data_IF_353845847972
#
_entry.id   IF_353845847972
#
_cell.length_a   1.000
_cell.length_b   1.000
_cell.length_c   1.000
_cell.angle_alpha   90.00
_cell.angle_beta   90.00
_cell.angle_gamma   90.00
#
_symmetry.space_group_name_H-M   'P 1'
#
loop_
_entity.id
_entity.type
_entity.pdbx_description
1 polymer ?
#
# COMPACT_ATOMS: atom_id res chain seq x y z
N UNK A 1 24.15 -19.04 -38.87
CA UNK A 1 23.89 -17.70 -37.89
C UNK A 1 23.23 -18.30 -36.86
N UNK A 2 23.71 -18.83 -35.59
CA UNK A 2 22.94 -19.72 -34.57
C UNK A 2 22.49 -18.87 -33.70
N UNK A 3 20.99 -18.83 -33.83
CA UNK A 3 20.68 -18.17 -32.75
C UNK A 3 20.52 -18.75 -31.21
N UNK A 4 21.57 -18.70 -30.54
CA UNK A 4 21.27 -19.49 -29.46
C UNK A 4 20.50 -18.45 -28.54
N UNK A 5 19.62 -19.22 -28.33
CA UNK A 5 18.10 -19.16 -27.16
C UNK A 5 18.71 -19.60 -25.90
N UNK A 6 19.33 -18.10 -25.20
CA UNK A 6 19.42 -18.90 -24.06
C UNK A 6 18.34 -19.61 -23.37
N UNK A 7 18.72 -20.67 -22.34
CA UNK A 7 17.33 -21.64 -21.78
C UNK A 7 16.69 -20.81 -21.54
N UNK A 8 15.58 -20.97 -21.36
CA UNK A 8 14.02 -20.55 -21.44
C UNK A 8 13.82 -21.76 -21.27
N UNK A 9 13.56 -22.35 -19.83
CA UNK A 9 12.58 -23.58 -20.22
C UNK A 9 10.96 -23.33 -20.16
N UNK A 10 10.80 -23.64 -21.18
CA UNK A 10 9.52 -23.66 -22.03
C UNK A 10 7.86 -25.12 -20.80
N UNK A 11 7.71 -24.11 -19.54
CA UNK A 11 6.86 -25.25 -19.25
C UNK A 11 5.75 -25.48 -20.33
N UNK A 12 4.68 -26.33 -20.80
CA UNK A 12 3.34 -26.59 -21.58
C UNK A 12 2.82 -26.54 -20.54
N UNK A 13 1.68 -26.24 -20.24
CA UNK A 13 0.90 -26.92 -19.60
C UNK A 13 -0.69 -27.39 -19.92
N UNK A 14 -0.99 -28.16 -19.94
CA UNK A 14 -2.65 -28.38 -20.97
C UNK A 14 -3.59 -28.05 -19.59
N UNK A 15 -4.46 -27.50 -20.34
CA UNK A 15 -5.58 -27.00 -19.19
C UNK A 15 -6.93 -26.72 -19.90
N UNK A 16 -7.92 -27.17 -19.05
CA UNK A 16 -9.29 -27.53 -19.47
C UNK A 16 -10.06 -26.20 -20.00
N UNK A 17 -10.73 -26.16 -21.02
CA UNK A 17 -11.52 -24.84 -21.46
C UNK A 17 -12.86 -24.55 -20.87
N UNK A 18 -12.40 -24.31 -19.37
CA UNK A 18 -13.25 -23.61 -18.21
C UNK A 18 -12.95 -22.56 -17.69
N UNK A 19 -13.82 -21.88 -17.00
CA UNK A 19 -13.24 -20.71 -16.29
C UNK A 19 -12.71 -20.37 -15.21
N UNK A 20 -12.57 -21.70 -14.19
CA UNK A 20 -11.99 -21.96 -13.16
C UNK A 20 -10.88 -22.31 -13.32
N UNK A 21 -10.41 -23.55 -14.12
CA UNK A 21 -8.78 -23.87 -14.47
C UNK A 21 -8.76 -22.83 -15.41
N UNK A 22 -8.96 -21.68 -16.14
CA UNK A 22 -8.11 -20.66 -15.89
C UNK A 22 -7.66 -19.80 -15.35
N UNK A 23 -8.79 -19.58 -14.04
CA UNK A 23 -8.80 -18.28 -13.40
C UNK A 23 -7.76 -18.99 -12.71
N UNK A 24 -7.80 -19.94 -11.82
CA UNK A 24 -6.79 -20.85 -10.98
C UNK A 24 -5.19 -20.44 -11.59
N UNK A 25 -5.48 -21.07 -13.40
CA UNK A 25 -3.59 -21.31 -14.19
C UNK A 25 -3.03 -19.57 -13.55
N UNK A 26 -3.82 -18.48 -13.93
CA UNK A 26 -3.62 -16.83 -13.51
C UNK A 26 -3.34 -16.46 -12.60
N UNK A 27 -4.27 -16.80 -11.49
CA UNK A 27 -3.83 -16.52 -9.86
C UNK A 27 -2.71 -17.61 -9.64
N UNK A 28 -2.58 -18.89 -9.62
CA UNK A 28 -1.13 -19.28 -9.30
C UNK A 28 0.38 -19.14 -9.94
N UNK A 29 0.03 -18.46 -11.43
CA UNK A 29 0.76 -17.55 -11.99
C UNK A 29 1.37 -16.34 -11.09
N UNK A 30 0.31 -15.96 -10.97
CA UNK A 30 0.54 -14.35 -10.25
C UNK A 30 1.08 -14.53 -8.64
N UNK A 31 1.09 -15.92 -8.32
CA UNK A 31 1.06 -16.21 -6.87
C UNK A 31 2.64 -17.08 -6.46
N UNK A 32 3.18 -16.99 -8.05
CA UNK A 32 4.26 -18.10 -7.91
C UNK A 32 5.69 -17.20 -6.87
N UNK A 33 5.57 -17.33 -5.91
CA UNK A 33 6.53 -17.09 -4.73
C UNK A 33 7.44 -18.28 -4.47
N UNK A 34 8.34 -18.41 -5.23
CA UNK A 34 9.13 -19.85 -5.27
C UNK A 34 9.55 -19.34 -3.19
N UNK A 35 9.91 -20.98 -2.57
CA UNK A 35 10.10 -21.51 -1.59
C UNK A 35 11.48 -21.38 -1.24
N UNK A 36 12.07 -20.38 -2.02
CA UNK A 36 13.84 -20.16 -1.97
C UNK A 36 14.55 -19.92 -0.86
N UNK A 37 13.35 -19.22 -0.20
CA UNK A 37 14.07 -17.87 0.80
C UNK A 37 12.76 -17.65 1.84
N UNK A 38 13.44 -17.66 3.04
CA UNK A 38 12.08 -17.13 4.07
C UNK A 38 12.12 -15.54 4.05
N UNK A 39 10.71 -15.20 4.20
CA UNK A 39 9.96 -14.22 3.87
C UNK A 39 10.50 -13.27 5.06
N UNK A 40 10.14 -14.01 6.33
CA UNK A 40 10.29 -13.33 7.74
C UNK A 40 10.44 -14.15 8.48
N UNK A 41 10.88 -13.31 9.19
CA UNK A 41 11.64 -13.33 10.60
C UNK A 41 10.94 -12.98 11.88
N UNK A 42 9.64 -13.93 12.78
CA UNK A 42 9.05 -13.44 13.62
C UNK A 42 9.93 -13.38 15.46
N UNK A 43 10.41 -12.47 15.75
CA UNK A 43 10.94 -12.54 16.56
C UNK A 43 10.18 -11.87 18.26
N UNK A 44 10.28 -13.36 18.73
CA UNK A 44 9.60 -13.17 20.54
C UNK A 44 10.64 -13.29 21.31
N UNK A 45 10.58 -12.26 22.61
CA UNK A 45 10.92 -12.13 23.57
C UNK A 45 11.48 -13.21 24.19
N UNK A 46 12.55 -14.08 24.58
CA UNK A 46 12.65 -15.24 25.19
C UNK A 46 13.15 -14.51 27.00
N UNK A 47 12.18 -15.20 27.42
CA UNK A 47 12.04 -15.10 28.83
C UNK A 47 13.71 -15.60 29.94
N UNK A 48 14.48 -15.24 29.01
CA UNK A 48 16.12 -15.75 29.93
C UNK A 48 15.85 -15.02 31.07
N UNK A 49 15.59 -15.45 32.41
CA UNK A 49 16.33 -14.90 33.79
C UNK A 49 17.38 -15.68 33.87
N UNK A 50 18.54 -15.13 33.44
CA UNK A 50 20.04 -15.38 33.64
C UNK A 50 20.64 -14.06 34.02
N UNK A 51 21.16 -13.86 34.94
CA UNK A 51 22.08 -13.28 35.64
C UNK A 51 23.51 -12.89 34.95
N UNK A 52 23.31 -12.08 33.91
CA UNK A 52 24.35 -12.07 33.47
C UNK A 52 24.77 -10.66 33.17
N UNK A 53 25.70 -9.63 33.13
CA UNK A 53 26.05 -8.00 33.06
C UNK A 53 25.59 -8.12 31.56
N UNK A 54 24.67 -7.77 30.78
CA UNK A 54 24.65 -7.17 29.62
C UNK A 54 23.09 -7.27 29.01
N UNK A 55 22.82 -6.01 28.31
CA UNK A 55 21.82 -5.86 27.70
C UNK A 55 22.13 -7.02 26.35
N UNK A 56 21.65 -7.91 26.26
CA UNK A 56 21.02 -8.75 25.15
C UNK A 56 19.99 -9.89 25.27
N UNK A 57 18.97 -9.37 25.21
CA UNK A 57 17.56 -10.36 25.57
C UNK A 57 18.14 -11.52 24.20
N UNK A 58 18.41 -12.62 24.82
CA UNK A 58 18.04 -13.46 23.75
C UNK A 58 16.76 -13.38 22.95
N UNK A 59 16.36 -13.78 21.47
CA UNK A 59 15.06 -13.27 20.94
C UNK A 59 15.29 -15.19 20.62
N UNK A 60 14.01 -15.62 20.57
CA UNK A 60 12.88 -16.79 19.82
C UNK A 60 12.71 -16.19 18.35
N UNK A 61 13.46 -16.99 17.38
CA UNK A 61 13.27 -16.78 15.75
C UNK A 61 11.96 -17.75 15.43
N UNK A 62 10.92 -17.61 15.17
CA UNK A 62 10.23 -18.05 14.01
C UNK A 62 10.50 -17.80 12.73
N UNK A 63 11.17 -18.79 11.65
CA UNK A 63 10.93 -18.61 10.67
C UNK A 63 10.03 -18.75 9.46
N UNK A 64 9.56 -17.96 8.91
CA UNK A 64 7.99 -17.65 8.29
C UNK A 64 8.20 -17.41 6.84
N UNK A 65 6.85 -18.25 5.85
CA UNK A 65 7.09 -17.55 4.88
C UNK A 65 6.01 -16.53 4.74
N UNK A 66 5.36 -15.44 4.38
CA UNK A 66 4.46 -14.43 3.77
C UNK A 66 3.55 -14.96 2.71
N UNK A 67 2.42 -15.32 2.74
CA UNK A 67 1.77 -15.15 1.40
C UNK A 67 0.47 -14.44 1.48
N UNK A 68 0.16 -13.26 0.52
CA UNK A 68 -0.83 -12.74 -0.21
C UNK A 68 -1.78 -13.66 -0.57
N UNK A 69 -3.43 -13.48 0.19
CA UNK A 69 -4.51 -14.22 0.22
C UNK A 69 -5.34 -12.93 -0.97
N UNK A 70 -5.59 -12.02 -0.92
CA UNK A 70 -6.35 -11.42 -1.98
C UNK A 70 -5.38 -10.53 -3.12
N UNK A 71 -6.00 -10.48 -3.94
CA UNK A 71 -5.42 -9.45 -5.22
C UNK A 71 -6.24 -7.66 -4.22
N UNK A 72 -4.91 -6.95 -4.70
CA UNK A 72 -5.25 -5.77 -4.59
C UNK A 72 -6.31 -4.89 -5.33
N UNK A 73 -7.32 -4.54 -4.91
CA UNK A 73 -8.43 -4.45 -6.03
C UNK A 73 -8.19 -2.78 -6.68
N UNK A 74 -7.12 -1.83 -5.69
CA UNK A 74 -7.22 -0.78 -6.03
C UNK A 74 -5.42 -0.77 -7.20
N UNK A 75 -5.20 -2.04 -7.37
CA UNK A 75 -4.19 -2.41 -8.69
C UNK A 75 -5.33 -2.27 -9.91
N UNK A 76 -6.09 -2.75 -9.85
CA UNK A 76 -7.30 -2.74 -11.04
C UNK A 76 -7.96 -1.65 -11.63
N UNK A 77 -7.53 -1.49 -12.46
CA UNK A 77 -7.67 -0.28 -12.88
C UNK A 77 -9.47 -0.25 -13.28
N UNK A 78 -10.02 0.99 -12.56
CA UNK A 78 -11.11 1.37 -12.73
C UNK A 78 -12.39 0.89 -11.60
N UNK A 79 -12.42 0.55 -10.35
CA UNK A 79 -13.11 0.14 -9.57
C UNK A 79 -13.86 1.04 -9.02
N UNK A 80 -14.72 0.77 -8.78
CA UNK A 80 -15.93 2.12 -9.37
C UNK A 80 -16.18 3.21 -7.54
N UNK A 81 -14.97 3.23 -6.98
CA UNK A 81 -15.24 4.06 -5.92
C UNK A 81 -13.54 5.17 -5.73
N UNK A 82 -13.44 5.97 -7.14
CA UNK A 82 -13.08 6.92 -7.22
C UNK A 82 -12.60 7.29 -8.41
N UNK A 83 -11.86 8.56 -8.47
CA UNK A 83 -11.88 8.83 -9.91
C UNK A 83 -10.46 8.24 -10.19
N UNK A 84 -10.63 7.87 -11.63
CA UNK A 84 -9.06 7.33 -11.90
C UNK A 84 -8.12 8.44 -12.63
N UNK A 85 -7.19 8.66 -11.55
CA UNK A 85 -6.21 8.89 -11.79
C UNK A 85 -5.64 6.91 -11.52
N UNK A 86 -4.76 6.45 -12.76
CA UNK A 86 -3.67 5.68 -12.30
C UNK A 86 -3.07 5.97 -11.20
N UNK A 87 -2.65 4.95 -10.46
CA UNK A 87 -1.69 4.89 -9.08
C UNK A 87 -0.72 5.29 -10.04
N UNK A 88 -0.04 6.65 -9.65
CA UNK A 88 1.69 6.55 -10.12
C UNK A 88 1.95 5.49 -9.64
N UNK A 89 2.62 4.75 -10.23
CA UNK A 89 3.28 3.36 -9.86
C UNK A 89 4.91 3.30 -8.88
N UNK A 90 4.96 4.82 -9.03
CA UNK A 90 6.17 6.07 -7.97
C UNK A 90 5.33 6.47 -6.44
N UNK A 91 3.93 6.21 -6.91
CA UNK A 91 4.00 7.07 -5.65
C UNK A 91 4.42 6.18 -4.07
N UNK A 92 4.87 6.99 -3.28
CA UNK A 92 5.21 6.53 -1.75
C UNK A 92 4.30 5.76 -0.95
N UNK A 93 3.10 5.77 -1.16
CA UNK A 93 2.17 5.10 -0.63
C UNK A 93 1.84 3.92 -1.22
N UNK A 94 2.92 3.17 -1.40
CA UNK A 94 2.74 1.72 -1.86
C UNK A 94 2.74 0.60 -0.24
N UNK A 95 2.06 0.90 0.71
CA UNK A 95 2.04 0.19 2.05
C UNK A 95 1.34 -1.32 1.96
N UNK A 96 1.22 -1.53 0.10
CA UNK A 96 0.42 -2.85 0.51
C UNK A 96 0.83 -4.09 0.01
N UNK A 97 2.08 -3.90 -0.49
CA UNK A 97 2.72 -5.34 -0.83
C UNK A 97 4.34 -5.69 -0.24
N UNK A 98 4.57 -6.00 0.57
CA UNK A 98 5.89 -6.43 1.11
C UNK A 98 6.56 -6.81 0.39
N UNK A 99 7.64 -6.60 -0.20
CA UNK A 99 8.86 -6.64 -1.34
C UNK A 99 9.31 -8.42 -1.20
N UNK A 100 8.97 -9.22 -1.55
CA UNK A 100 9.12 -10.70 -2.00
C UNK A 100 10.68 -10.73 -1.75
N UNK A 101 11.01 -10.07 -2.51
CA UNK A 101 12.64 -10.13 -2.21
C UNK A 101 13.71 -9.53 -1.20
N UNK A 102 12.97 -8.88 -0.16
CA UNK A 102 13.22 -8.94 1.06
C UNK A 102 13.23 -9.71 2.44
N UNK A 103 14.02 -10.13 3.04
CA UNK A 103 13.97 -10.78 4.36
C UNK A 103 13.51 -9.52 5.20
N UNK A 104 11.89 -9.84 6.28
CA UNK A 104 11.59 -8.82 7.29
C UNK A 104 11.52 -9.25 8.30
N UNK A 105 12.10 -8.40 9.23
CA UNK A 105 12.03 -8.39 11.13
C UNK A 105 10.89 -8.20 11.60
N UNK A 106 9.98 -8.73 12.41
CA UNK A 106 9.30 -8.47 13.22
C UNK A 106 9.44 -8.75 14.50
N UNK A 107 9.80 -7.59 15.30
CA UNK A 107 10.10 -7.96 16.66
C UNK A 107 8.59 -7.61 17.28
N UNK A 108 8.18 -8.62 18.32
CA UNK A 108 6.71 -8.70 19.44
C UNK A 108 7.19 -8.01 20.51
N UNK A 109 6.43 -7.02 20.39
CA UNK A 109 6.73 -6.01 21.35
C UNK A 109 5.58 -5.65 22.40
N UNK A 110 4.72 -6.35 22.50
CA UNK A 110 2.96 -6.77 23.31
C UNK A 110 2.13 -7.93 23.17
N UNK A 111 1.65 -8.25 24.33
CA UNK A 111 0.65 -9.50 23.56
C UNK A 111 -0.41 -8.41 23.55
N UNK A 112 -1.76 -8.57 22.98
CA UNK A 112 -2.82 -7.51 23.02
C UNK A 112 -3.94 -8.61 23.20
N UNK A 113 -5.45 -8.42 23.86
CA UNK A 113 -6.57 -8.87 23.94
C UNK A 113 -6.95 -8.51 22.38
N UNK A 114 -7.92 -9.88 22.17
CA UNK A 114 -8.61 -9.89 21.09
C UNK A 114 -9.60 -8.75 20.70
N UNK A 115 -10.46 -8.30 21.88
CA UNK A 115 -11.47 -7.84 22.11
C UNK A 115 -10.85 -6.20 22.38
N UNK A 116 -9.34 -6.09 22.71
CA UNK A 116 -9.11 -4.49 23.39
C UNK A 116 -8.64 -3.90 21.41
N UNK A 117 -8.84 -4.61 20.35
CA UNK A 117 -8.16 -3.73 19.13
C UNK A 117 -9.20 -3.43 18.16
N UNK A 118 -9.88 -2.05 18.18
CA UNK A 118 -9.94 -1.60 17.33
C UNK A 118 -9.99 -1.78 15.64
N UNK A 119 -10.87 -2.21 14.79
CA UNK A 119 -10.80 -3.07 13.55
C UNK A 119 -10.25 -1.64 12.68
N UNK A 120 -10.73 -0.19 12.88
CA UNK A 120 -10.64 0.92 11.99
C UNK A 120 -9.26 1.68 12.09
N UNK A 121 -8.59 0.21 13.03
CA UNK A 121 -7.15 1.71 13.24
C UNK A 121 -5.89 0.33 12.37
N UNK A 122 -6.93 -0.93 11.86
CA UNK A 122 -6.08 -1.64 10.73
C UNK A 122 -6.26 -1.08 9.52
N UNK A 123 -5.47 -1.23 8.67
CA UNK A 123 -5.32 -0.63 6.80
C UNK A 123 -4.40 -1.86 6.46
N UNK A 124 -4.52 -1.42 4.40
CA UNK A 124 -3.90 -2.26 4.06
C UNK A 124 -4.30 -3.27 3.57
N UNK A 125 -3.38 -4.62 3.02
CA UNK A 125 -3.87 -5.78 2.55
C UNK A 125 -3.39 -6.83 3.54
N UNK A 126 -4.21 -7.81 4.43
CA UNK A 126 -3.98 -9.00 5.52
C UNK A 126 -3.14 -9.47 4.25
N UNK A 127 -1.70 -10.46 5.52
CA UNK A 127 -0.70 -11.33 5.00
C UNK A 127 -1.34 -12.11 5.64
N UNK A 128 -0.67 -13.93 4.90
CA UNK A 128 -1.00 -14.48 5.76
C UNK A 128 0.56 -15.12 6.25
N UNK A 129 1.10 -15.45 7.39
CA UNK A 129 2.28 -16.15 7.96
C UNK A 129 1.89 -17.65 7.95
N UNK A 130 2.57 -18.44 7.75
CA UNK A 130 3.00 -19.42 7.64
C UNK A 130 4.20 -20.29 8.36
N UNK A 131 4.20 -21.34 8.75
CA UNK A 131 6.06 -21.85 9.17
C UNK A 131 7.18 -21.78 7.73
N UNK A 132 8.24 -21.45 7.66
CA UNK A 132 8.91 -21.77 6.16
C UNK A 132 8.91 -23.03 5.71
N UNK A 133 9.02 -23.24 4.31
CA UNK A 133 9.74 -24.60 4.11
C UNK A 133 10.87 -24.05 3.18
N UNK A 134 11.13 -23.29 3.27
CA UNK A 134 12.94 -23.00 2.81
C UNK A 134 13.66 -24.38 2.70
N UNK A 135 14.01 -24.95 1.89
CA UNK A 135 14.57 -25.74 1.47
C UNK A 135 16.20 -25.83 1.99
N UNK A 136 16.75 -24.64 1.99
CA UNK A 136 18.06 -24.14 2.60
C UNK A 136 18.51 -24.56 4.18
N UNK A 137 17.37 -24.95 4.83
CA UNK A 137 17.25 -25.00 6.30
C UNK A 137 17.55 -27.00 6.15
N UNK A 138 18.14 -27.17 7.23
CA UNK A 138 18.25 -28.99 7.51
C UNK A 138 16.64 -29.29 7.88
N UNK A 139 16.90 -30.55 8.51
CA UNK A 139 15.38 -30.89 8.62
C UNK A 139 14.83 -30.59 10.07
N UNK A 140 15.84 -30.92 10.95
CA UNK A 140 15.65 -30.60 12.48
C UNK A 140 15.40 -29.59 12.47
N UNK A 141 15.69 -28.22 12.15
CA UNK A 141 15.23 -27.09 11.79
C UNK A 141 13.96 -26.85 11.26
N UNK A 142 13.60 -27.50 10.16
CA UNK A 142 12.50 -27.09 10.44
C UNK A 142 11.54 -27.69 10.80
N UNK A 143 11.68 -28.84 11.54
CA UNK A 143 10.52 -28.97 12.52
C UNK A 143 10.45 -29.30 13.89
N UNK A 144 11.68 -28.32 14.32
CA UNK A 144 11.76 -27.63 15.39
C UNK A 144 10.93 -25.88 15.18
N UNK A 145 11.28 -25.70 14.09
CA UNK A 145 10.45 -23.95 13.87
C UNK A 145 8.73 -23.93 13.27
N UNK A 146 8.24 -25.46 12.72
CA UNK A 146 7.34 -26.03 12.41
C UNK A 146 6.21 -25.73 14.00
N UNK A 147 6.97 -27.07 14.93
CA UNK A 147 6.49 -27.36 16.23
C UNK A 147 6.13 -25.81 16.84
N UNK A 148 7.46 -24.84 16.97
CA UNK A 148 7.70 -23.48 17.59
C UNK A 148 6.44 -23.10 17.31
N UNK A 149 6.18 -22.70 16.07
CA UNK A 149 5.29 -22.15 15.37
C UNK A 149 3.73 -22.73 15.47
N UNK A 150 3.37 -24.06 15.56
CA UNK A 150 2.74 -24.25 15.91
C UNK A 150 2.12 -24.15 17.30
N UNK A 151 2.97 -23.98 18.28
CA UNK A 151 3.06 -23.87 19.67
C UNK A 151 2.52 -22.60 20.41
N UNK A 152 3.02 -21.66 19.20
CA UNK A 152 2.56 -20.21 19.61
C UNK A 152 0.98 -20.03 19.03
N UNK A 153 0.43 -20.40 17.97
CA UNK A 153 -0.55 -20.13 17.46
C UNK A 153 -1.48 -20.88 18.20
N UNK A 154 -1.52 -22.26 18.61
CA UNK A 154 -2.23 -22.71 19.90
C UNK A 154 -2.44 -21.82 20.97
N UNK A 155 -1.10 -21.41 21.61
CA UNK A 155 -0.75 -20.17 22.68
C UNK A 155 -1.38 -19.13 22.73
N UNK A 156 -1.62 -18.30 21.64
CA UNK A 156 -2.56 -17.45 21.59
C UNK A 156 -3.83 -17.51 21.42
N UNK A 157 -4.33 -18.41 20.88
CA UNK A 157 -5.59 -19.01 20.33
C UNK A 157 -6.15 -19.43 21.79
N UNK A 158 -5.72 -20.05 22.69
CA UNK A 158 -6.41 -20.23 24.08
C UNK A 158 -6.38 -19.26 24.82
N UNK A 159 -5.46 -17.74 24.59
CA UNK A 159 -5.24 -17.10 25.84
C UNK A 159 -6.22 -15.87 25.00
N UNK A 160 -6.90 -16.12 23.70
CA UNK A 160 -7.52 -15.10 22.87
C UNK A 160 -6.65 -13.43 22.90
N UNK A 161 -4.98 -14.05 22.40
CA UNK A 161 -4.31 -13.13 22.45
C UNK A 161 -3.52 -12.89 20.87
N UNK A 162 -3.61 -11.80 20.70
CA UNK A 162 -2.85 -11.09 19.73
C UNK A 162 -1.36 -10.35 19.73
N UNK A 163 -0.38 -10.58 19.23
CA UNK A 163 0.74 -9.67 18.83
C UNK A 163 0.73 -8.63 18.43
N UNK A 164 1.45 -7.58 19.28
CA UNK A 164 2.18 -6.28 18.41
C UNK A 164 3.04 -6.42 18.33
N UNK A 165 3.48 -6.50 16.86
CA UNK A 165 5.16 -5.95 16.57
C UNK A 165 5.73 -5.05 15.67
N UNK A 166 6.93 -4.84 15.78
CA UNK A 166 7.52 -3.95 15.58
C UNK A 166 8.24 -3.73 14.48
N UNK A 167 8.63 -4.08 13.32
CA UNK A 167 9.02 -4.06 12.29
C UNK A 167 10.83 -3.20 12.31
N UNK A 168 12.26 -3.98 11.98
CA UNK A 168 13.56 -3.44 12.43
C UNK A 168 13.26 -2.77 11.28
N UNK A 169 14.02 -1.79 11.23
CA UNK A 169 14.25 -0.67 10.29
C UNK A 169 15.28 -0.88 9.48
N UNK A 170 15.21 -1.32 7.67
CA UNK A 170 15.92 -2.04 6.39
C UNK A 170 17.13 -1.04 6.26
N UNK A 171 17.07 0.24 6.66
CA UNK A 171 18.02 1.12 6.25
C UNK A 171 17.91 2.57 6.93
N UNK A 172 19.00 2.56 7.57
CA UNK A 172 19.24 3.59 8.30
C UNK A 172 20.13 4.94 7.44
N UNK A 173 19.24 5.75 7.06
CA UNK A 173 19.24 6.98 6.06
C UNK A 173 20.44 7.47 6.52
N UNK A 174 21.56 8.09 5.67
CA UNK A 174 22.59 8.50 6.31
C UNK A 174 22.86 10.01 6.85
N UNK A 175 21.26 10.63 6.97
CA UNK A 175 21.81 12.30 7.41
C UNK A 175 20.29 12.74 8.45
N UNK A 176 19.74 11.81 9.05
CA UNK A 176 18.96 12.23 9.69
C UNK A 176 19.38 10.73 11.00
N UNK A 177 19.35 10.49 11.85
CA UNK A 177 19.30 9.72 13.15
C UNK A 177 17.82 10.10 13.67
N UNK A 178 17.01 9.10 12.73
CA UNK A 178 15.40 9.46 12.66
C UNK A 178 15.44 7.86 12.36
N UNK A 179 14.87 7.26 13.41
CA UNK A 179 14.09 6.22 12.60
C UNK A 179 12.40 6.08 12.49
N UNK A 180 12.28 5.46 11.68
CA UNK A 180 10.61 5.51 11.17
C UNK A 180 10.16 4.45 11.82
N UNK A 181 9.33 3.79 12.21
CA UNK A 181 8.59 2.21 12.41
C UNK A 181 6.91 2.01 12.11
N UNK A 182 7.14 0.60 11.81
CA UNK A 182 5.83 0.30 11.03
C UNK A 182 5.68 -0.87 12.02
N UNK A 183 3.80 -0.85 12.83
CA UNK A 183 3.92 -1.65 13.46
C UNK A 183 2.69 -2.47 12.96
N UNK A 184 2.54 -3.87 13.08
CA UNK A 184 2.04 -4.91 13.05
C UNK A 184 1.13 -5.34 13.47
N UNK A 185 0.04 -5.90 13.49
CA UNK A 185 -0.76 -6.94 14.85
C UNK A 185 -0.82 -8.23 13.65
N UNK A 186 -0.82 -9.20 14.66
CA UNK A 186 -0.04 -10.79 14.50
C UNK A 186 -1.62 -11.35 15.30
N UNK A 187 -2.68 -11.69 14.20
CA UNK A 187 -3.81 -12.69 14.76
C UNK A 187 -3.91 -14.43 14.48
N UNK A 188 -4.03 -15.01 15.66
CA UNK A 188 -3.69 -16.39 15.43
C UNK A 188 -4.80 -16.66 14.53
N UNK A 189 -4.79 -17.92 13.80
CA UNK A 189 -5.84 -18.50 12.83
C UNK A 189 -6.07 -20.31 13.58
N UNK A 190 -7.42 -20.59 13.53
CA UNK A 190 -7.72 -21.90 13.61
C UNK A 190 -6.89 -23.22 12.87
N UNK A 191 -6.85 -22.81 11.62
CA UNK A 191 -5.57 -23.04 10.63
C UNK A 191 -4.52 -23.20 10.68
N UNK A 192 -4.41 -23.21 12.34
CA UNK A 192 -2.27 -22.81 12.52
C UNK A 192 -1.75 -22.34 11.37
N UNK A 193 -2.08 -20.92 11.29
CA UNK A 193 -0.98 -20.28 10.51
C UNK A 193 -1.76 -18.47 11.48
N UNK A 194 -0.80 -17.42 11.10
CA UNK A 194 -0.89 -16.17 11.57
C UNK A 194 -1.61 -15.46 10.55
N UNK A 195 -2.18 -14.16 10.82
CA UNK A 195 -3.11 -13.13 9.43
C UNK A 195 -2.01 -12.36 10.12
N UNK A 196 -1.17 -11.18 9.72
CA UNK A 196 -0.63 -9.88 9.69
C UNK A 196 -1.28 -8.51 9.18
N UNK A 197 -1.42 -7.78 9.93
CA UNK A 197 -2.16 -6.71 9.87
C UNK A 197 -1.23 -5.09 10.26
N UNK A 198 -1.26 -4.15 8.78
CA UNK A 198 -0.82 -2.85 9.44
C UNK A 198 -1.45 -1.93 10.38
N UNK A 199 -1.09 -1.48 11.57
CA UNK A 199 -1.36 -0.38 12.53
C UNK A 199 -1.29 1.07 12.21
N UNK A 200 -2.09 1.54 12.18
CA UNK A 200 -2.30 2.86 11.97
C UNK A 200 -1.55 3.29 13.40
N UNK A 201 -0.43 4.16 13.47
CA UNK A 201 0.15 4.93 14.52
C UNK A 201 -1.04 6.12 14.71
N UNK A 202 -0.61 6.89 15.62
CA UNK A 202 -1.35 8.46 16.06
C UNK A 202 -1.06 9.38 15.08
N UNK A 203 0.11 9.15 14.47
CA UNK A 203 0.65 10.49 13.27
C UNK A 203 0.31 10.15 11.90
N UNK A 204 -0.81 8.42 12.01
CA UNK A 204 -1.77 8.57 10.83
C UNK A 204 -3.22 8.53 10.92
N UNK A 205 -3.68 8.43 12.62
CA UNK A 205 -4.93 9.03 13.01
C UNK A 205 -5.56 10.39 12.16
N UNK A 206 -6.64 10.11 11.90
CA UNK A 206 -7.43 11.98 11.95
C UNK A 206 -7.89 12.30 12.99
N UNK A 207 -8.70 13.36 12.89
CA UNK A 207 -9.47 13.95 14.52
C UNK A 207 -10.69 13.89 14.15
N UNK A 208 -11.15 12.64 14.97
CA UNK A 208 -12.37 12.15 14.85
C UNK A 208 -13.37 11.94 16.10
N UNK A 209 -14.36 12.23 16.06
CA UNK A 209 -15.37 12.07 17.10
C UNK A 209 -16.38 11.21 17.22
N UNK A 210 -16.28 10.27 18.33
CA UNK A 210 -17.10 8.98 18.23
C UNK A 210 -17.93 9.77 19.30
N UNK A 211 -19.55 9.27 18.87
CA UNK A 211 -20.44 9.02 19.84
C UNK A 211 -20.73 8.22 20.68
N UNK A 212 -21.20 8.20 21.92
CA UNK A 212 -20.74 7.36 22.96
C UNK A 212 -22.22 6.42 22.45
N UNK A 213 -22.08 4.79 22.82
CA UNK A 213 -23.46 3.87 22.58
C UNK A 213 -24.07 4.28 23.62
N UNK A 214 -25.37 5.00 23.18
CA UNK A 214 -26.02 4.97 24.61
C UNK A 214 -26.11 3.38 24.91
N UNK A 215 -26.41 3.25 26.53
CA UNK A 215 -27.05 1.74 27.11
C UNK A 215 -28.14 1.47 26.89
N UNK A 216 -29.31 2.31 26.85
CA UNK A 216 -30.89 2.18 26.77
C UNK A 216 -31.27 3.15 25.52
N UNK A 217 -32.20 1.95 24.25
CA UNK A 217 -32.54 2.37 23.28
C UNK A 217 -34.27 2.65 23.26
N UNK A 218 -35.21 3.49 23.51
CA UNK A 218 -36.92 3.47 23.56
C UNK A 218 -36.65 2.35 22.89
N UNK A 219 -38.04 1.36 22.77
CA UNK A 219 -38.85 0.00 23.21
C UNK A 219 -39.27 0.49 21.51
N UNK A 220 -39.87 1.62 21.53
CA UNK A 220 -40.42 1.75 20.48
C UNK A 220 -39.94 1.81 18.70
N UNK A 221 -38.31 1.96 18.94
CA UNK A 221 -36.89 1.73 18.16
C UNK A 221 -36.46 0.69 18.27
N UNK A 222 -36.50 -0.08 19.42
CA UNK A 222 -35.87 -1.78 19.46
C UNK A 222 -36.18 -2.54 18.85
N UNK A 223 -37.93 -3.04 18.98
CA UNK A 223 -38.38 -3.65 18.36
C UNK A 223 -38.45 -3.71 16.92
N UNK A 224 -39.11 -2.93 16.16
CA UNK A 224 -38.88 -3.22 14.54
C UNK A 224 -37.52 -2.76 13.75
N UNK A 225 -36.19 -3.12 14.92
CA UNK A 225 -34.70 -3.03 14.61
C UNK A 225 -34.54 -4.62 14.48
N UNK A 226 -34.88 -4.97 15.64
CA UNK A 226 -34.80 -6.53 16.03
C UNK A 226 -35.51 -7.63 15.16
N UNK A 227 -37.01 -6.64 14.56
CA UNK A 227 -37.76 -7.81 14.16
C UNK A 227 -37.12 -7.81 12.77
N UNK A 228 -36.44 -6.74 11.81
CA UNK A 228 -35.41 -6.63 10.43
C UNK A 228 -34.67 -7.47 10.32
N UNK A 229 -33.57 -7.52 11.82
CA UNK A 229 -32.73 -8.67 12.01
C UNK A 229 -33.02 -9.71 11.69
N UNK A 230 -33.93 -10.23 12.80
CA UNK A 230 -34.79 -11.83 12.94
C UNK A 230 -35.31 -12.31 11.51
N UNK A 231 -35.28 -10.91 10.63
CA UNK A 231 -35.77 -11.87 9.18
C UNK A 231 -34.83 -11.66 8.27
N UNK A 232 -33.39 -11.75 8.69
CA UNK A 232 -32.38 -12.37 7.36
C UNK A 232 -32.08 -13.86 8.04
N UNK A 233 -31.31 -14.26 7.09
CA UNK A 233 -31.12 -15.31 6.74
C UNK A 233 -29.30 -15.60 7.80
N UNK A 234 -29.27 -16.02 8.55
CA UNK A 234 -27.72 -16.24 9.40
C UNK A 234 -27.05 -17.22 8.45
N UNK A 235 -26.16 -17.05 7.53
CA UNK A 235 -25.45 -17.93 7.21
C UNK A 235 -24.21 -18.39 8.46
N UNK A 236 -23.83 -19.77 8.71
CA UNK A 236 -22.81 -20.39 9.19
C UNK A 236 -21.64 -19.48 9.32
N UNK A 237 -21.14 -19.56 7.50
CA UNK A 237 -20.09 -19.65 7.50
C UNK A 237 -20.25 -18.77 5.89
N UNK A 238 -19.82 -17.47 5.89
CA UNK A 238 -19.53 -17.09 4.57
C UNK A 238 -18.78 -17.60 3.81
N UNK A 239 -19.47 -17.41 2.13
CA UNK A 239 -18.42 -17.72 1.44
C UNK A 239 -18.73 -16.68 0.40
N UNK A 240 -17.41 -16.04 -0.12
CA UNK A 240 -17.08 -15.13 -0.99
C UNK A 240 -17.25 -15.18 -1.97
N UNK A 241 -17.56 -16.63 -2.79
CA UNK A 241 -17.69 -17.40 -4.01
C UNK A 241 -19.25 -17.16 -4.37
N UNK A 242 -20.07 -16.64 -3.28
CA UNK A 242 -21.74 -16.73 -3.78
C UNK A 242 -21.77 -15.13 -3.82
N UNK A 243 -21.02 -14.15 -3.93
CA UNK A 243 -21.05 -12.55 -4.21
C UNK A 243 -20.39 -12.34 -5.61
N UNK A 244 -21.37 -11.40 -6.56
CA UNK A 244 -21.02 -10.96 -7.56
C UNK A 244 -21.14 -9.63 -7.59
N UNK A 245 -20.26 -8.93 -7.56
CA UNK A 245 -19.31 -8.00 -7.31
C UNK A 245 -19.52 -7.45 -9.33
N UNK A 246 -19.59 -8.60 -10.58
CA UNK A 246 -19.71 -8.17 -11.60
C UNK A 246 -18.14 -7.96 -12.46
N UNK A 247 -17.37 -7.65 -11.14
CA UNK A 247 -15.61 -7.23 -11.82
C UNK A 247 -14.88 -7.90 -12.98
N UNK A 248 -15.53 -9.28 -13.63
CA UNK A 248 -15.01 -9.34 -14.95
C UNK A 248 -15.62 -9.07 -15.79
N UNK A 249 -16.99 -8.84 -15.84
CA UNK A 249 -17.68 -8.20 -16.93
C UNK A 249 -17.33 -6.48 -17.12
N UNK A 250 -17.01 -5.80 -16.19
CA UNK A 250 -16.06 -4.66 -16.50
C UNK A 250 -14.73 -4.70 -17.12
N UNK A 251 -14.03 -5.50 -16.31
CA UNK A 251 -12.70 -5.24 -17.09
C UNK A 251 -13.10 -6.06 -18.31
N UNK A 252 -13.88 -7.01 -18.38
CA UNK A 252 -14.02 -7.57 -19.99
C UNK A 252 -14.35 -6.37 -20.92
N UNK A 253 -15.68 -5.63 -20.65
CA UNK A 253 -15.33 -4.06 -20.91
C UNK A 253 -14.81 -3.22 -21.12
N UNK A 254 -14.10 -2.73 -20.38
CA UNK A 254 -12.40 -1.91 -20.72
C UNK A 254 -11.38 -2.92 -21.56
N UNK A 255 -11.43 -4.03 -21.99
CA UNK A 255 -10.55 -4.19 -22.38
C UNK A 255 -10.76 -4.17 -23.95
N UNK A 256 -11.99 -4.36 -24.20
CA UNK A 256 -12.57 -4.36 -25.45
C UNK A 256 -13.01 -2.88 -26.53
N UNK A 257 -13.08 -1.67 -25.12
CA UNK A 257 -13.39 -0.62 -25.58
C UNK A 257 -11.93 0.33 -25.62
N UNK A 258 -10.53 0.24 -25.24
CA UNK A 258 -9.56 -0.23 -25.89
C UNK A 258 -9.02 -0.27 -27.24
N UNK A 259 -8.89 -1.89 -27.84
CA UNK A 259 -8.90 -2.16 -29.01
C UNK A 259 -10.33 -1.34 -29.38
N UNK A 260 -11.17 -0.68 -29.33
CA UNK A 260 -12.45 -0.21 -30.61
C UNK A 260 -11.48 1.61 -30.70
N UNK A 261 -11.12 2.23 -29.49
CA UNK A 261 -10.61 3.13 -29.67
C UNK A 261 -9.07 3.10 -30.32
N UNK A 262 -8.14 2.16 -30.19
CA UNK A 262 -7.06 2.43 -31.24
C UNK A 262 -7.36 1.76 -32.20
N UNK A 263 -8.32 1.70 -33.02
CA UNK A 263 -9.24 1.27 -34.47
C UNK A 263 -9.35 2.68 -35.05
N UNK A 264 -9.78 3.58 -34.23
CA UNK A 264 -10.88 5.00 -34.65
C UNK A 264 -9.52 6.32 -34.44
N UNK A 265 -8.88 6.42 -34.84
CA UNK A 265 -8.03 7.76 -35.65
C UNK A 265 -8.03 7.71 -37.33
N UNK A 266 -7.72 8.74 -38.23
CA UNK A 266 -8.41 9.53 -38.31
C UNK A 266 -9.09 9.47 -39.62
N UNK A 267 -10.69 10.43 -39.95
CA UNK A 267 -10.63 11.01 -41.20
C UNK A 267 -10.24 12.02 -41.65
N UNK A 268 -9.35 12.54 -42.49
CA UNK A 268 -8.36 13.04 -42.91
C UNK A 268 -9.69 14.73 -43.43
N UNK A 269 -9.08 15.53 -42.47
CA UNK A 269 -9.41 16.83 -42.13
C UNK A 269 -8.65 17.37 -43.76
N UNK A 270 -9.94 17.91 -44.59
CA UNK A 270 -9.62 18.31 -45.43
C UNK A 270 -9.60 20.08 -45.27
N UNK A 271 -8.37 20.60 -45.22
CA UNK A 271 -8.50 22.10 -45.08
C UNK A 271 -9.08 23.20 -46.39
N UNK A 272 -10.67 23.53 -46.56
CA UNK A 272 -10.66 24.77 -47.32
C UNK A 272 -11.10 26.03 -46.63
N UNK A 273 -10.31 26.94 -47.32
CA UNK A 273 -9.96 28.20 -47.13
C UNK A 273 -11.03 28.16 -48.06
N UNK A 274 -11.94 29.53 -47.71
CA UNK A 274 -12.22 30.81 -47.98
C UNK A 274 -13.45 31.43 -47.32
N UNK A 275 -12.96 32.53 -47.05
CA UNK A 275 -13.86 33.91 -46.42
C UNK A 275 -14.81 34.39 -47.55
N UNK A 276 -15.41 35.33 -46.67
CA UNK A 276 -15.99 35.80 -45.81
C UNK A 276 -17.74 36.93 -45.79
N UNK A 277 -18.92 36.44 -44.58
CA UNK A 277 -19.37 37.32 -44.50
C UNK A 277 -19.53 38.49 -42.83
N UNK A 278 -19.35 39.62 -43.12
CA UNK A 278 -19.38 40.20 -42.40
C UNK A 278 -20.59 40.08 -40.99
N UNK A 279 -20.42 39.84 -39.90
CA UNK A 279 -21.47 41.10 -39.10
C UNK A 279 -20.94 41.47 -38.09
N UNK A 280 -20.08 42.82 -38.07
CA UNK A 280 -20.21 43.18 -36.43
C UNK A 280 -20.83 43.84 -35.24
N UNK A 281 -19.84 42.80 -33.91
CA UNK A 281 -20.38 43.74 -33.01
C UNK A 281 -19.85 43.58 -32.17
N UNK A 282 -18.67 44.74 -31.89
CA UNK A 282 -17.94 44.70 -30.77
C UNK A 282 -17.54 46.59 -30.29
N UNK A 283 -18.17 46.09 -29.31
CA UNK A 283 -18.19 47.29 -28.06
C UNK A 283 -16.78 47.71 -27.88
N UNK A 284 -16.29 48.55 -28.25
CA UNK A 284 -15.53 49.36 -27.36
C UNK A 284 -15.59 51.00 -26.88
N UNK A 285 -14.99 50.64 -25.70
CA UNK A 285 -15.49 51.93 -24.99
C UNK A 285 -13.77 52.58 -24.44
N UNK A 286 -13.40 53.72 -25.03
CA UNK A 286 -12.27 54.27 -24.45
C UNK A 286 -12.57 55.44 -23.85
N UNK A 287 -11.80 55.76 -23.26
CA UNK A 287 -11.57 56.84 -21.33
C UNK A 287 -10.97 57.99 -21.97
N UNK A 288 -11.93 59.31 -20.77
CA UNK A 288 -10.89 60.36 -20.72
C UNK A 288 -10.24 60.44 -19.81
N UNK A 289 -9.06 60.92 -19.97
CA UNK A 289 -7.92 60.85 -18.91
C UNK A 289 -7.69 61.90 -17.93
N UNK A 290 -7.52 61.40 -16.74
CA UNK A 290 -7.52 62.93 -15.77
C UNK A 290 -6.20 63.35 -15.77
N UNK A 291 -5.95 65.04 -16.02
CA UNK A 291 -5.45 65.54 -15.78
C UNK A 291 -4.52 65.52 -14.64
N UNK A 292 -3.18 65.53 -15.47
CA UNK A 292 -1.19 65.69 -14.13
C UNK A 292 -1.73 67.59 -14.68
N UNK A 293 -1.29 68.07 -13.14
CA UNK A 293 -0.72 68.68 -12.78
C UNK A 293 1.04 68.99 -12.67
N UNK A 294 1.48 69.76 -13.03
CA UNK A 294 3.19 70.02 -13.30
C UNK A 294 4.11 70.50 -12.49
N UNK A 295 5.63 69.65 -12.29
CA UNK A 295 6.56 69.97 -11.33
C UNK A 295 7.04 71.07 -12.10
N UNK A 296 8.11 71.83 -11.49
CA UNK A 296 9.07 72.94 -11.52
C UNK A 296 10.50 72.55 -11.01
N UNK A 297 11.56 72.03 -11.87
CA UNK A 297 13.11 72.41 -12.02
C UNK A 297 13.38 72.63 -10.66
N UNK A 298 14.96 72.07 -10.25
CA UNK A 298 16.05 72.58 -10.70
C UNK A 298 16.95 71.86 -11.04
N UNK A 299 17.92 71.37 -11.70
CA UNK A 299 19.28 71.03 -12.03
C UNK A 299 20.31 71.81 -11.47
N UNK A 300 21.81 71.31 -11.23
CA UNK A 300 22.19 70.33 -12.16
C UNK A 300 23.80 69.73 -11.18
N UNK A 301 24.09 68.63 -11.97
CA UNK A 301 25.47 67.60 -11.79
C UNK A 301 26.67 68.47 -11.37
N UNK A 302 27.99 67.80 -10.68
CA UNK A 302 28.96 67.24 -11.93
C UNK A 302 28.71 65.67 -11.44
N UNK A 303 29.07 65.21 -12.47
CA UNK A 303 30.25 64.32 -13.66
C UNK A 303 31.53 63.84 -12.90
N UNK A 304 31.77 62.61 -14.10
CA UNK A 304 32.95 62.06 -14.19
C UNK A 304 34.07 61.76 -13.33
N UNK A 305 34.09 60.44 -13.41
CA UNK A 305 35.02 59.73 -14.37
C UNK A 305 35.57 58.04 -14.13
N UNK A 306 35.19 57.87 -14.74
CA UNK A 306 35.74 56.01 -15.61
C UNK A 306 36.95 55.59 -14.91
N UNK A 307 36.79 54.18 -15.29
CA UNK A 307 37.99 53.26 -15.38
C UNK A 307 38.94 53.02 -14.14
N UNK A 308 39.50 51.82 -13.85
CA UNK A 308 39.53 50.62 -14.37
C UNK A 308 40.40 49.78 -13.84
N UNK A 309 40.61 48.66 -13.72
CA UNK A 309 41.66 47.58 -13.45
C UNK A 309 41.70 46.83 -11.70
N UNK A 310 41.43 45.93 -12.52
CA UNK A 310 42.34 43.93 -12.06
C UNK A 310 43.41 44.43 -11.25
N UNK A 311 43.54 43.23 -10.38
CA UNK A 311 44.22 42.98 -9.45
C UNK A 311 44.06 42.82 -7.79
N UNK A 312 44.44 41.00 -8.49
CA UNK A 312 45.32 39.89 -7.40
C UNK A 312 44.81 39.92 -6.00
N UNK A 313 44.10 38.73 -5.06
CA UNK A 313 44.89 37.75 -4.81
C UNK A 313 45.78 38.54 -3.02
N UNK A 314 45.72 38.05 -2.41
CA UNK A 314 46.16 37.42 -0.89
C UNK A 314 45.46 36.62 -0.39
N UNK A 315 45.25 35.53 0.84
CA UNK A 315 45.36 35.29 1.83
C UNK A 315 46.57 35.56 2.75
N UNK A 316 45.95 35.56 3.80
CA UNK A 316 46.13 34.94 5.17
C UNK A 316 45.62 34.86 5.95
N UNK A 317 45.13 32.96 6.71
CA UNK A 317 45.71 32.66 7.29
C UNK A 317 45.90 33.40 8.96
N UNK A 318 45.03 32.48 9.79
CA UNK A 318 45.06 31.68 11.22
C UNK A 318 44.21 30.35 11.13
#
# INVERSE_FOLDING_TARGET
ADITILGMDIDVQTIEDNVISLEMLFKTWLHDYGTEREHLHLLLPSGGFIHATGPKTTLMCLKCDLQERMLDPALLSGTADGPAKAADLNSPCQMAAWPAAVLHKLQVVKALKSEGVCESVLYGLPFIIKPTSCWQLDWDELEINQHSFHALCHSLLKRKWMLLAKREPQNTSLNWNIMVHSYYIIVPSDSATLLVKAVAIRELLLPSTFPALLAEHPERVQGPIEGALNSLEVEVAYNPLHLKSNLYKYLKSTLYKSLHRQQAQPRDQRPERHQPKQHQSRAKATVAPLLMAPSPVQVPTPAAVRRDSSGRLLLPKE
#
